data_IF_085405387022
#
_entry.id   IF_085405387022
#
_cell.length_a   1.000
_cell.length_b   1.000
_cell.length_c   1.000
_cell.angle_alpha   90.00
_cell.angle_beta   90.00
_cell.angle_gamma   90.00
#
_symmetry.space_group_name_H-M   'P 1'
#
loop_
_entity.id
_entity.type
_entity.pdbx_description
1 polymer ?
#
# COMPACT_ATOMS: atom_id res chain seq x y z
N UNK A 1 -45.94 -0.38 -65.10
CA UNK A 1 -45.32 0.34 -64.00
C UNK A 1 -44.08 -0.34 -63.65
N UNK A 2 -42.83 -0.39 -63.48
CA UNK A 2 -42.21 -0.81 -62.51
C UNK A 2 -41.64 -0.21 -61.06
N UNK A 3 -42.10 -0.77 -59.84
CA UNK A 3 -41.65 0.09 -58.60
C UNK A 3 -41.14 -1.41 -57.85
N UNK A 4 -40.80 -2.07 -58.26
CA UNK A 4 -40.16 -3.21 -58.10
C UNK A 4 -38.46 -3.74 -57.75
N UNK A 5 -37.86 -3.24 -57.95
CA UNK A 5 -36.01 -3.34 -57.80
C UNK A 5 -35.30 -2.32 -56.88
N UNK A 6 -35.99 -1.11 -56.23
CA UNK A 6 -35.19 -0.55 -55.51
C UNK A 6 -35.15 -1.18 -53.93
N UNK A 7 -36.25 -1.93 -53.50
CA UNK A 7 -36.79 -2.96 -52.42
C UNK A 7 -35.76 -3.58 -52.41
N UNK A 8 -35.28 -4.86 -52.98
CA UNK A 8 -34.05 -5.36 -52.88
C UNK A 8 -32.62 -5.59 -52.28
N UNK A 9 -32.93 -4.14 -52.90
CA UNK A 9 -31.43 -3.59 -52.85
C UNK A 9 -31.54 -3.01 -51.41
N UNK A 10 -31.80 -2.53 -50.46
CA UNK A 10 -32.53 -1.71 -49.58
C UNK A 10 -32.40 -2.93 -47.97
N UNK A 11 -33.04 -4.18 -48.88
CA UNK A 11 -33.33 -5.35 -47.77
C UNK A 11 -31.93 -5.73 -47.45
N UNK A 12 -30.87 -6.15 -49.19
CA UNK A 12 -30.00 -6.91 -48.63
C UNK A 12 -28.55 -5.94 -48.01
N UNK A 13 -28.77 -4.66 -47.80
CA UNK A 13 -27.90 -3.80 -47.16
C UNK A 13 -28.05 -3.53 -45.51
N UNK A 14 -29.52 -3.87 -45.31
CA UNK A 14 -30.14 -4.26 -43.84
C UNK A 14 -30.10 -5.26 -43.37
N UNK A 15 -29.86 -6.18 -44.03
CA UNK A 15 -29.43 -7.07 -43.55
C UNK A 15 -27.87 -7.38 -43.40
N UNK A 16 -27.09 -6.54 -44.46
CA UNK A 16 -26.04 -6.77 -43.97
C UNK A 16 -25.40 -6.13 -42.77
N UNK A 17 -26.19 -4.61 -42.26
CA UNK A 17 -26.14 -3.51 -41.43
C UNK A 17 -26.10 -4.87 -40.20
N UNK A 18 -27.28 -5.43 -40.11
CA UNK A 18 -27.57 -6.36 -39.19
C UNK A 18 -26.60 -7.58 -38.46
N UNK A 19 -25.82 -8.17 -39.81
CA UNK A 19 -25.09 -9.27 -39.49
C UNK A 19 -23.48 -8.87 -38.82
N UNK A 20 -23.34 -6.91 -39.27
CA UNK A 20 -22.61 -6.09 -38.81
C UNK A 20 -22.44 -6.15 -37.49
N UNK A 21 -24.33 -5.40 -36.93
CA UNK A 21 -24.35 -5.46 -35.85
C UNK A 21 -24.05 -6.53 -34.48
N UNK A 22 -23.95 -7.64 -34.95
CA UNK A 22 -23.87 -8.58 -33.97
C UNK A 22 -22.45 -9.06 -33.77
N UNK A 23 -21.30 -8.13 -33.95
CA UNK A 23 -19.84 -8.64 -33.91
C UNK A 23 -19.80 -7.51 -32.78
N UNK A 24 -20.16 -6.52 -31.96
CA UNK A 24 -20.06 -5.79 -31.04
C UNK A 24 -20.31 -6.42 -29.13
N UNK A 25 -19.13 -7.39 -29.18
CA UNK A 25 -18.71 -7.70 -27.57
C UNK A 25 -18.82 -6.57 -26.99
N UNK A 26 -19.92 -7.01 -26.04
CA UNK A 26 -19.69 -5.91 -24.68
C UNK A 26 -18.52 -6.16 -24.11
N UNK A 27 -17.76 -4.87 -24.00
CA UNK A 27 -16.43 -5.01 -23.11
C UNK A 27 -17.43 -5.04 -21.56
N UNK A 28 -17.06 -6.51 -21.05
CA UNK A 28 -17.03 -6.45 -19.80
C UNK A 28 -15.65 -6.33 -19.20
N UNK A 29 -15.89 -4.68 -18.79
CA UNK A 29 -14.58 -4.81 -17.91
C UNK A 29 -14.90 -5.46 -16.47
N UNK A 30 -13.63 -6.18 -16.26
CA UNK A 30 -12.96 -6.91 -14.96
C UNK A 30 -12.86 -5.94 -13.92
N UNK A 31 -13.58 -5.68 -12.63
CA UNK A 31 -13.30 -5.15 -11.22
C UNK A 31 -11.76 -5.81 -10.34
N UNK A 32 -11.16 -5.38 -10.63
CA UNK A 32 -9.65 -6.02 -9.22
C UNK A 32 -10.43 -5.75 -8.15
N UNK A 33 -9.56 -6.79 -7.31
CA UNK A 33 -9.87 -6.05 -6.13
C UNK A 33 -8.40 -5.09 -5.87
N UNK A 34 -8.43 -4.20 -4.61
CA UNK A 34 -7.63 -3.26 -3.91
C UNK A 34 -6.27 -3.89 -4.25
N UNK A 35 -5.94 -5.28 -3.63
CA UNK A 35 -4.54 -5.82 -3.65
C UNK A 35 -4.05 -6.26 -4.89
N UNK A 36 -5.08 -6.88 -5.73
CA UNK A 36 -4.76 -6.77 -7.36
C UNK A 36 -4.59 -5.75 -8.08
N UNK A 37 -4.73 -4.69 -8.06
CA UNK A 37 -4.99 -3.56 -8.63
C UNK A 37 -3.27 -2.77 -8.04
N UNK A 38 -3.05 -3.18 -6.73
CA UNK A 38 -1.24 -2.99 -6.03
C UNK A 38 -0.77 -3.42 -6.77
N UNK A 39 -0.53 -4.85 -7.00
CA UNK A 39 0.09 -6.21 -7.61
C UNK A 39 0.45 -5.62 -9.10
N UNK A 40 -0.34 -5.40 -9.64
CA UNK A 40 -0.37 -4.86 -11.05
C UNK A 40 0.33 -3.49 -11.44
N UNK A 41 -0.02 -2.70 -10.42
CA UNK A 41 0.76 -1.64 -10.60
C UNK A 41 2.36 -1.72 -10.42
N UNK A 42 2.32 -2.81 -9.04
CA UNK A 42 3.99 -2.96 -8.77
C UNK A 42 4.50 -3.82 -9.79
N UNK A 43 3.92 -4.79 -10.52
CA UNK A 43 4.46 -5.03 -11.99
C UNK A 43 4.53 -3.85 -13.06
N UNK A 44 4.40 -2.99 -13.22
CA UNK A 44 3.90 -2.13 -13.85
C UNK A 44 5.32 -1.05 -13.86
N UNK A 45 5.50 -0.81 -12.51
CA UNK A 45 7.22 -0.01 -11.95
C UNK A 45 8.28 -0.77 -11.95
N UNK A 46 8.15 -1.92 -12.18
CA UNK A 46 9.33 -2.88 -12.50
C UNK A 46 9.55 -2.87 -14.00
N UNK A 47 8.46 -2.83 -14.89
CA UNK A 47 9.10 -2.68 -16.57
C UNK A 47 9.10 -1.37 -16.69
N UNK A 48 8.97 -0.62 -16.16
CA UNK A 48 9.17 0.88 -16.42
C UNK A 48 10.44 1.65 -15.62
N UNK A 49 11.09 1.17 -14.74
CA UNK A 49 12.19 1.07 -14.05
C UNK A 49 13.62 1.24 -14.55
N UNK A 50 14.56 1.60 -14.29
CA UNK A 50 16.02 1.28 -14.65
C UNK A 50 16.66 0.41 -13.50
N UNK A 51 15.84 -0.12 -12.36
CA UNK A 51 16.23 -0.94 -11.55
C UNK A 51 17.20 -2.47 -11.95
N UNK A 52 18.22 -2.83 -12.06
CA UNK A 52 18.84 -4.11 -12.04
C UNK A 52 17.71 -5.37 -11.65
N UNK A 53 17.15 -5.22 -10.48
CA UNK A 53 16.27 -6.59 -9.76
C UNK A 53 15.00 -5.63 -9.59
N UNK A 54 14.15 -7.01 -9.60
CA UNK A 54 12.71 -6.85 -9.56
C UNK A 54 12.58 -6.27 -7.92
N UNK A 55 11.70 -5.35 -7.81
CA UNK A 55 10.85 -5.50 -6.81
C UNK A 55 9.63 -5.78 -6.40
N UNK A 56 9.45 -6.37 -5.11
CA UNK A 56 8.24 -7.26 -4.80
C UNK A 56 7.33 -6.27 -3.50
N UNK A 57 6.15 -6.02 -3.39
CA UNK A 57 5.54 -5.58 -2.07
C UNK A 57 6.01 -6.05 -1.07
N UNK A 58 6.38 -5.81 -0.70
CA UNK A 58 6.70 -5.83 1.12
C UNK A 58 5.25 -5.77 1.98
N UNK A 59 5.14 -4.57 1.93
CA UNK A 59 3.48 -4.17 2.82
C UNK A 59 2.58 -3.18 1.99
N UNK A 60 1.24 -3.59 2.64
CA UNK A 60 0.27 -2.43 1.94
C UNK A 60 0.50 -1.84 3.17
N UNK A 61 0.42 -0.59 3.15
CA UNK A 61 0.39 0.38 4.61
C UNK A 61 -1.19 0.76 4.86
N UNK A 62 -1.90 1.21 4.08
CA UNK A 62 -2.91 1.46 3.87
C UNK A 62 -4.01 0.55 2.95
N UNK A 63 -5.42 0.69 3.57
CA UNK A 63 -6.33 0.15 2.52
C UNK A 63 -7.26 1.33 2.29
N UNK A 64 -8.07 1.61 1.40
CA UNK A 64 -9.01 2.61 0.69
C UNK A 64 -10.02 2.20 1.94
N UNK A 65 -10.30 3.26 2.47
CA UNK A 65 -11.77 3.79 3.32
C UNK A 65 -12.95 3.70 2.71
N UNK A 66 -13.83 3.08 2.42
CA UNK A 66 -14.96 3.24 1.66
C UNK A 66 -15.67 1.98 0.85
N UNK A 67 -16.42 2.33 -0.33
CA UNK A 67 -17.08 1.70 -0.95
C UNK A 67 -16.10 1.67 -2.19
N UNK A 68 -15.36 0.06 -2.82
CA UNK A 68 -14.39 0.25 -3.80
C UNK A 68 -15.29 0.51 -5.29
N UNK A 69 -15.39 1.54 -5.38
CA UNK A 69 -15.97 2.10 -6.87
C UNK A 69 -14.92 1.75 -8.09
N UNK A 70 -14.84 0.77 -8.84
CA UNK A 70 -13.97 0.56 -9.50
C UNK A 70 -13.83 1.98 -11.01
N UNK A 71 -15.27 2.93 -11.22
CA UNK A 71 -14.70 4.20 -11.81
C UNK A 71 -13.98 5.22 -10.92
N UNK A 72 -13.63 5.31 -9.85
CA UNK A 72 -12.87 5.74 -9.16
C UNK A 72 -11.49 5.53 -8.91
N UNK A 73 -10.49 6.40 -8.66
CA UNK A 73 -9.21 5.94 -8.57
C UNK A 73 -9.08 5.89 -7.22
N UNK A 74 -8.79 4.84 -6.43
CA UNK A 74 -8.31 4.62 -5.18
C UNK A 74 -6.94 4.59 -4.32
N UNK A 75 -6.87 5.55 -3.47
CA UNK A 75 -5.40 5.92 -2.72
C UNK A 75 -5.15 4.44 -2.55
N UNK A 76 -3.44 4.86 -2.85
CA UNK A 76 -2.95 3.99 -2.07
C UNK A 76 -1.54 4.19 -1.28
N UNK A 77 -1.42 3.38 -0.68
CA UNK A 77 0.15 3.28 0.08
C UNK A 77 1.01 1.91 0.42
N UNK A 78 2.52 1.98 -0.31
CA UNK A 78 2.92 0.63 -0.30
C UNK A 78 3.98 0.89 0.28
N UNK A 79 4.66 -0.43 0.48
CA UNK A 79 6.21 -0.31 -0.04
C UNK A 79 6.56 -1.43 -0.70
N UNK A 80 7.83 -1.12 -1.08
CA UNK A 80 8.28 -2.31 -2.42
C UNK A 80 9.72 -3.02 -1.42
N UNK A 81 9.93 -3.90 -1.51
CA UNK A 81 11.60 -4.26 -1.44
C UNK A 81 12.42 -5.02 -2.68
N UNK A 82 13.33 -4.22 -2.34
CA UNK A 82 14.22 -5.31 -3.90
C UNK A 82 14.55 -6.65 -3.80
N UNK A 83 14.64 -7.71 -4.23
CA UNK A 83 14.50 -8.92 -5.06
C UNK A 83 15.79 -9.38 -5.01
N UNK A 84 16.00 -10.77 -5.11
CA UNK A 84 17.06 -11.58 -5.50
C UNK A 84 16.91 -11.68 -7.34
N UNK A 85 16.07 -11.57 -7.27
CA UNK A 85 15.80 -11.68 -8.97
C UNK A 85 16.22 -10.33 -9.82
N UNK A 86 16.95 -10.77 -10.90
CA UNK A 86 17.26 -9.89 -11.84
C UNK A 86 15.96 -9.38 -12.75
N UNK A 87 16.14 -8.35 -13.28
CA UNK A 87 14.89 -7.89 -14.15
C UNK A 87 14.69 -8.63 -15.68
N UNK A 88 15.24 -9.52 -15.57
CA UNK A 88 15.35 -10.28 -16.70
C UNK A 88 14.41 -11.48 -16.57
N UNK A 89 14.33 -12.14 -15.28
CA UNK A 89 13.64 -13.15 -15.04
C UNK A 89 12.22 -13.31 -15.44
N UNK A 90 12.19 -13.89 -16.17
CA UNK A 90 10.52 -14.85 -16.28
C UNK A 90 9.71 -15.73 -15.38
N UNK A 91 10.66 -15.40 -13.85
CA UNK A 91 9.47 -16.30 -12.98
C UNK A 91 8.48 -15.01 -12.34
N UNK A 92 7.46 -15.49 -11.98
CA UNK A 92 6.70 -14.90 -11.08
C UNK A 92 7.34 -13.90 -10.26
N UNK A 93 6.67 -12.94 -9.56
CA UNK A 93 7.08 -12.06 -8.84
C UNK A 93 7.43 -12.41 -7.16
N UNK A 94 5.99 -13.34 -7.16
CA UNK A 94 5.91 -14.34 -5.96
C UNK A 94 6.76 -15.26 -5.53
N UNK A 95 7.40 -15.81 -6.59
CA UNK A 95 8.84 -16.53 -6.46
C UNK A 95 10.14 -16.09 -6.11
N UNK A 96 10.32 -14.43 -6.18
CA UNK A 96 11.53 -13.82 -5.79
C UNK A 96 11.48 -13.71 -4.24
N UNK A 97 12.61 -14.43 -3.39
CA UNK A 97 12.95 -13.88 -2.15
C UNK A 97 13.16 -12.05 -2.35
N UNK A 98 12.64 -11.73 -1.10
CA UNK A 98 13.51 -10.35 -0.72
C UNK A 98 14.81 -10.70 -0.52
N UNK A 99 15.86 -9.69 -1.12
CA UNK A 99 17.46 -9.40 -0.82
C UNK A 99 17.27 -9.23 0.65
N UNK A 100 18.30 -9.87 1.39
CA UNK A 100 18.76 -9.10 2.43
C UNK A 100 18.82 -7.85 2.99
N UNK A 101 19.87 -6.83 2.63
CA UNK A 101 19.81 -6.02 2.14
C UNK A 101 19.55 -4.98 0.94
N UNK A 102 18.01 -5.63 0.90
CA UNK A 102 17.78 -5.42 -0.57
C UNK A 102 16.98 -3.39 -0.49
N UNK A 103 16.92 -2.72 -1.17
CA UNK A 103 16.29 -1.55 -1.28
C UNK A 103 15.08 -1.50 -0.59
N UNK A 104 14.50 -0.64 -0.18
CA UNK A 104 12.93 -0.26 0.34
C UNK A 104 12.67 0.92 0.09
N UNK A 105 11.39 0.87 -0.86
CA UNK A 105 11.08 2.16 -1.41
C UNK A 105 9.61 2.54 -1.26
N UNK A 106 9.00 3.25 -0.54
CA UNK A 106 7.47 3.98 -0.03
C UNK A 106 6.99 4.53 -1.07
N UNK A 107 6.16 3.92 -1.84
CA UNK A 107 5.15 4.30 -2.55
C UNK A 107 3.59 4.72 -2.46
N UNK A 108 3.42 6.16 -3.04
CA UNK A 108 1.85 6.41 -2.50
C UNK A 108 1.32 6.98 -4.00
N UNK A 109 0.00 7.38 -3.66
CA UNK A 109 -0.75 7.97 -5.18
C UNK A 109 -2.11 7.09 -5.28
N UNK A 110 -2.45 6.86 -6.34
CA UNK A 110 -4.03 6.28 -6.82
C UNK A 110 -3.69 5.01 -7.28
N UNK A 111 -4.26 4.09 -7.40
CA UNK A 111 -4.58 3.07 -8.39
C UNK A 111 -6.56 2.63 -8.84
N UNK A 112 -6.02 1.86 -10.12
CA UNK A 112 -7.76 2.10 -10.13
C UNK A 112 -8.03 0.06 -10.32
N UNK A 113 -9.35 -0.04 -9.72
CA UNK A 113 -9.74 -1.30 -9.93
C UNK A 113 -10.44 -1.67 -10.97
N UNK A 114 -10.55 -0.93 -12.30
CA UNK A 114 -10.86 -1.10 -13.28
C UNK A 114 -9.36 -2.02 -14.14
N UNK A 115 -9.62 -3.31 -14.56
CA UNK A 115 -8.75 -4.19 -15.49
C UNK A 115 -8.70 -3.48 -16.53
N UNK A 116 -9.44 -2.73 -17.51
CA UNK A 116 -9.17 -2.09 -18.39
C UNK A 116 -8.22 -0.69 -18.78
N UNK A 117 -8.42 -0.23 -17.82
CA UNK A 117 -7.82 1.26 -17.42
C UNK A 117 -6.11 1.07 -17.12
N UNK A 118 -5.36 1.34 -17.87
CA UNK A 118 -3.69 1.05 -17.59
C UNK A 118 -3.28 2.01 -16.41
N UNK A 119 -4.10 3.29 -16.17
CA UNK A 119 -3.73 4.63 -15.73
C UNK A 119 -3.73 4.45 -14.26
N UNK A 120 -2.68 4.68 -13.47
CA UNK A 120 -2.30 4.74 -12.11
C UNK A 120 -1.20 6.09 -12.23
N UNK A 121 -1.07 6.78 -10.78
CA UNK A 121 -0.57 7.91 -10.50
C UNK A 121 0.24 7.74 -9.20
N UNK A 122 1.47 6.53 -9.13
CA UNK A 122 1.94 6.42 -8.01
C UNK A 122 3.90 6.51 -8.32
N UNK A 123 4.18 7.25 -7.48
CA UNK A 123 5.40 7.88 -7.35
C UNK A 123 6.10 6.98 -5.91
N UNK A 124 7.15 6.25 -6.27
CA UNK A 124 7.69 6.12 -5.22
C UNK A 124 9.36 6.15 -4.75
N UNK A 125 9.57 6.60 -3.57
CA UNK A 125 10.70 7.38 -2.98
C UNK A 125 11.74 6.43 -2.76
N UNK A 126 12.53 6.41 -2.70
CA UNK A 126 13.78 5.37 -2.09
C UNK A 126 13.94 6.37 -0.48
N UNK A 127 13.20 4.81 0.45
CA UNK A 127 13.36 5.56 1.86
C UNK A 127 14.77 5.08 2.13
N UNK A 128 15.48 6.39 2.38
CA UNK A 128 16.46 6.65 3.30
C UNK A 128 16.51 5.74 4.72
N UNK A 129 16.06 5.62 4.72
CA UNK A 129 15.74 5.24 6.54
C UNK A 129 16.50 3.45 6.34
N UNK A 130 17.07 3.03 7.18
CA UNK A 130 17.57 1.36 7.19
C UNK A 130 16.29 1.00 7.94
N UNK A 131 16.09 -0.48 7.53
CA UNK A 131 14.94 -1.00 7.93
C UNK A 131 14.99 -1.83 9.03
N UNK A 132 15.39 -1.13 9.72
CA UNK A 132 16.05 -1.93 11.26
C UNK A 132 14.66 -1.69 12.26
N UNK A 133 14.10 -0.84 12.14
CA UNK A 133 12.53 -0.97 12.72
C UNK A 133 11.77 -2.08 13.18
N UNK A 134 11.95 -3.51 12.53
CA UNK A 134 10.98 -4.50 12.29
C UNK A 134 11.53 -5.42 13.19
N UNK A 135 12.75 -6.02 13.14
CA UNK A 135 12.95 -6.89 14.45
C UNK A 135 14.14 -6.03 15.43
N UNK A 136 13.79 -5.20 16.17
CA UNK A 136 14.44 -4.55 17.08
C UNK A 136 14.45 -5.80 18.19
N UNK A 137 15.17 -6.78 18.54
CA UNK A 137 14.98 -7.66 19.68
C UNK A 137 14.65 -6.48 20.44
N UNK A 138 13.96 -6.80 21.34
CA UNK A 138 13.09 -6.50 22.48
C UNK A 138 14.59 -6.85 23.96
N UNK A 139 15.79 -7.80 23.77
CA UNK A 139 16.18 -8.44 24.68
C UNK A 139 17.04 -7.22 24.87
N UNK A 140 17.35 -6.25 24.15
CA UNK A 140 18.81 -5.10 25.30
C UNK A 140 18.30 -4.41 25.62
N UNK A 141 17.00 -3.83 25.61
CA UNK A 141 16.30 -2.35 26.40
C UNK A 141 15.80 -3.48 27.72
N UNK A 142 15.73 -4.57 28.11
CA UNK A 142 14.82 -5.19 29.09
C UNK A 142 15.76 -5.20 30.22
N UNK A 143 17.07 -4.97 29.73
CA UNK A 143 18.15 -4.41 31.36
C UNK A 143 17.83 -3.11 31.78
N UNK A 144 17.65 -2.28 30.86
CA UNK A 144 17.15 -0.59 31.35
C UNK A 144 16.66 -0.44 32.00
N UNK A 145 15.14 -1.21 31.32
CA UNK A 145 14.08 -0.86 32.24
C UNK A 145 14.22 -1.49 33.79
N UNK A 146 14.68 -2.30 34.11
CA UNK A 146 15.06 -3.15 35.15
C UNK A 146 15.37 -2.41 35.76
N UNK A 147 16.60 -1.62 35.23
CA UNK A 147 17.69 -0.54 36.06
C UNK A 147 16.65 0.48 36.93
N UNK A 148 16.25 1.15 35.75
CA UNK A 148 15.44 2.30 36.11
C UNK A 148 13.76 1.85 37.20
N UNK A 149 13.29 0.46 37.28
CA UNK A 149 12.52 0.36 38.30
C UNK A 149 12.93 -0.19 39.35
N UNK A 150 14.04 -0.50 39.48
CA UNK A 150 14.94 -0.43 40.71
C UNK A 150 15.24 0.88 41.56
N UNK A 151 16.03 2.07 41.16
CA UNK A 151 15.68 3.60 40.97
C UNK A 151 14.49 4.01 41.83
N UNK A 152 13.20 4.00 40.91
CA UNK A 152 11.78 4.40 41.19
C UNK A 152 11.60 3.32 42.66
N UNK A 153 12.00 2.19 42.98
CA UNK A 153 12.31 1.38 43.95
C UNK A 153 12.23 2.17 45.36
N UNK A 154 13.71 2.77 45.06
CA UNK A 154 14.65 3.11 46.07
C UNK A 154 14.23 4.96 46.61
N UNK A 155 13.94 5.66 45.52
CA UNK A 155 13.02 7.10 45.54
C UNK A 155 11.99 6.88 46.35
N UNK A 156 11.11 5.77 46.32
CA UNK A 156 10.07 5.53 47.00
C UNK A 156 10.19 5.73 48.47
N UNK A 157 11.14 4.85 48.95
CA UNK A 157 11.44 4.56 50.20
C UNK A 157 11.97 6.32 50.70
N UNK A 158 12.96 6.39 50.28
CA UNK A 158 13.50 8.21 50.75
C UNK A 158 12.02 9.09 50.73
N UNK A 159 10.87 9.37 49.83
CA UNK A 159 9.99 9.74 49.77
C UNK A 159 9.16 9.28 51.24
N UNK A 160 9.33 8.26 52.13
CA UNK A 160 8.17 7.91 53.12
C UNK A 160 9.10 8.35 54.45
N UNK A 161 10.49 8.15 54.15
CA UNK A 161 11.02 9.00 55.18
C UNK A 161 11.20 10.53 54.97
N UNK A 162 11.20 11.19 54.37
CA UNK A 162 11.06 12.62 54.48
C UNK A 162 9.68 13.32 54.85
N UNK A 163 8.37 12.04 54.59
CA UNK A 163 6.99 12.84 55.28
C UNK A 163 6.84 13.23 56.58
N UNK A 164 7.85 12.29 57.54
CA UNK A 164 7.62 12.86 59.04
C UNK A 164 8.54 14.22 59.14
N UNK A 165 8.89 14.74 58.25
CA UNK A 165 9.69 16.25 58.50
C UNK A 165 9.25 16.91 58.41
N UNK A 166 8.25 17.35 57.19
CA UNK A 166 7.21 17.81 56.79
C UNK A 166 6.32 18.62 57.54
N UNK A 167 5.84 17.53 58.79
CA UNK A 167 4.82 17.96 59.70
C UNK A 167 4.58 18.72 60.29
N UNK A 168 6.43 18.72 60.89
CA UNK A 168 7.05 19.95 62.00
C UNK A 168 6.78 21.38 61.55
N UNK A 169 6.54 22.22 60.03
CA UNK A 169 6.86 22.76 59.60
C UNK A 169 5.54 23.73 59.06
N UNK A 170 4.39 23.46 59.97
CA UNK A 170 3.35 23.67 59.59
C UNK A 170 2.81 25.67 60.12
N UNK A 171 3.59 26.58 59.71
CA UNK A 171 2.77 28.21 60.03
C UNK A 171 1.90 29.16 58.95
N UNK A 172 1.17 29.05 59.51
CA UNK A 172 -0.33 29.85 59.06
C UNK A 172 -0.44 30.60 57.93
N UNK A 173 -1.54 30.05 56.94
CA UNK A 173 -2.28 31.36 56.09
C UNK A 173 -2.15 32.50 55.84
N UNK A 174 -2.15 33.56 55.35
CA UNK A 174 -2.42 34.79 55.44
C UNK A 174 -2.46 35.74 53.87
N UNK A 175 -3.90 35.44 53.72
CA UNK A 175 -5.32 35.78 53.34
C UNK A 175 -4.57 37.48 52.43
N UNK A 176 -4.65 37.21 50.86
CA UNK A 176 -5.36 38.31 50.29
C UNK A 176 -5.70 37.89 48.76
#
# INVERSE_FOLDING_TARGET
METQRDSTSLQRWSLLLLLLGLVVTPATSRTLSYREAVLRVVDSLNQRSSDENLYRLLKLNSEPQGDENPNIPQPASFTVKETVCPKTTQQPLEQCDFKDNGLVKQCAGTVSLDEDKSYFDISCEENVFPFDAQNLEVSKYGGLRDLLGRARRGIRRIGRRIRGLFTKYQLPQEES
#
